data_IF_090148366534
#
_entry.id   IF_090148366534
#
_cell.length_a   1.000
_cell.length_b   1.000
_cell.length_c   1.000
_cell.angle_alpha   90.00
_cell.angle_beta   90.00
_cell.angle_gamma   90.00
#
_symmetry.space_group_name_H-M   'P 1'
#
loop_
_entity.id
_entity.type
_entity.pdbx_description
1 polymer ?
#
# COMPACT_ATOMS: atom_id res chain seq x y z
N UNK A 1 7.27 31.84 34.98
CA UNK A 1 6.56 33.01 35.86
C UNK A 1 6.42 32.12 37.02
N UNK A 2 6.06 32.89 38.21
CA UNK A 2 5.68 31.55 39.48
C UNK A 2 4.88 31.04 39.58
N UNK A 3 4.17 29.84 39.27
CA UNK A 3 3.06 28.84 39.51
C UNK A 3 2.49 28.55 40.49
N UNK A 4 3.72 29.08 42.11
CA UNK A 4 3.25 29.59 43.68
C UNK A 4 1.93 30.85 43.55
N UNK A 5 2.82 31.55 43.03
CA UNK A 5 2.17 32.98 43.20
C UNK A 5 0.55 32.98 41.91
N UNK A 6 0.48 32.33 41.16
CA UNK A 6 -0.93 31.93 40.42
C UNK A 6 -1.75 31.41 41.39
N UNK A 7 -0.86 30.07 41.78
CA UNK A 7 -2.33 29.75 43.24
C UNK A 7 -2.66 30.18 44.36
N UNK A 8 -1.53 31.19 44.76
CA UNK A 8 -2.26 31.95 45.69
C UNK A 8 -3.07 32.78 45.54
N UNK A 9 -2.92 33.56 44.32
CA UNK A 9 -3.85 34.53 44.03
C UNK A 9 -5.18 33.91 43.88
N UNK A 10 -5.34 32.98 43.20
CA UNK A 10 -6.68 32.34 42.69
C UNK A 10 -7.33 31.81 44.16
N UNK A 11 -6.19 30.81 45.19
CA UNK A 11 -7.11 30.90 46.39
C UNK A 11 -7.75 32.40 46.96
N UNK A 12 -6.52 33.06 47.26
CA UNK A 12 -7.14 34.50 47.50
C UNK A 12 -8.97 34.99 47.41
N UNK A 13 -8.75 34.75 46.09
CA UNK A 13 -10.28 35.18 44.92
C UNK A 13 -11.20 34.53 45.55
N UNK A 14 -10.99 33.26 45.41
CA UNK A 14 -12.06 32.48 45.89
C UNK A 14 -12.42 32.19 47.53
N UNK A 15 -11.20 32.42 48.66
CA UNK A 15 -11.93 33.18 49.24
C UNK A 15 -12.40 34.72 49.72
N UNK A 16 -12.15 35.38 48.65
CA UNK A 16 -13.13 36.83 48.70
C UNK A 16 -14.92 36.09 48.14
N UNK A 17 -14.91 34.95 47.72
CA UNK A 17 -16.24 34.43 46.85
C UNK A 17 -16.57 35.14 45.37
N UNK A 18 -15.39 35.77 44.87
CA UNK A 18 -15.29 35.82 43.49
C UNK A 18 -15.77 34.33 42.54
N UNK A 19 -16.50 34.60 41.46
CA UNK A 19 -17.01 33.33 40.99
C UNK A 19 -15.26 32.84 40.15
N UNK A 20 -15.81 31.44 40.03
CA UNK A 20 -14.51 30.71 39.44
C UNK A 20 -14.32 31.12 37.84
N UNK A 21 -15.64 31.63 37.23
CA UNK A 21 -16.01 32.44 35.46
C UNK A 21 -14.79 33.42 35.64
N UNK A 22 -14.93 34.65 36.73
CA UNK A 22 -14.23 35.96 36.27
C UNK A 22 -13.29 35.97 36.94
N UNK A 23 -12.36 34.71 37.80
CA UNK A 23 -11.06 34.60 38.11
C UNK A 23 -11.00 34.04 36.85
N UNK A 24 -10.94 33.22 36.05
CA UNK A 24 -10.61 33.01 34.45
C UNK A 24 -10.90 34.02 33.85
N UNK A 25 -11.68 34.93 33.32
CA UNK A 25 -11.40 35.93 32.70
C UNK A 25 -10.39 37.02 32.71
N UNK A 26 -9.98 37.47 34.14
CA UNK A 26 -9.32 38.02 34.82
C UNK A 26 -7.32 37.37 34.08
N UNK A 27 -7.40 36.23 34.51
CA UNK A 27 -6.47 35.53 34.46
C UNK A 27 -5.62 35.35 32.71
N UNK A 28 -7.15 35.12 31.89
CA UNK A 28 -6.80 35.41 30.57
C UNK A 28 -6.38 36.84 29.75
N UNK A 29 -7.32 38.13 30.44
CA UNK A 29 -6.65 39.47 30.09
C UNK A 29 -5.50 39.92 30.54
N UNK A 30 -4.94 39.36 31.42
CA UNK A 30 -3.76 39.30 31.99
C UNK A 30 -2.66 38.40 31.12
N UNK A 31 -3.03 37.75 30.28
CA UNK A 31 -1.98 36.83 29.31
C UNK A 31 -1.81 35.36 29.41
N UNK A 32 -2.53 34.81 30.49
CA UNK A 32 -2.42 33.72 31.43
C UNK A 32 -2.82 32.87 30.26
N UNK A 33 -2.50 31.52 29.76
CA UNK A 33 -2.99 30.60 29.48
C UNK A 33 -4.06 29.76 29.90
N UNK A 34 -5.46 29.55 29.27
CA UNK A 34 -6.33 28.88 29.86
C UNK A 34 -5.95 27.38 30.61
N UNK A 35 -4.77 26.92 30.29
CA UNK A 35 -4.61 25.25 30.69
C UNK A 35 -4.00 26.16 32.43
N UNK A 36 -2.87 26.89 32.36
CA UNK A 36 -2.20 27.15 33.58
C UNK A 36 -3.46 28.13 34.64
N UNK A 37 -4.95 29.12 33.75
CA UNK A 37 -5.65 29.37 34.55
C UNK A 37 -6.48 28.37 35.04
N UNK A 38 -6.69 26.91 34.45
CA UNK A 38 -7.56 26.28 34.84
C UNK A 38 -6.69 25.24 35.62
N UNK A 39 -5.83 24.52 35.97
CA UNK A 39 -4.70 23.96 37.25
C UNK A 39 -4.40 24.73 38.26
N UNK A 40 -4.38 26.41 38.17
CA UNK A 40 -4.41 27.20 39.15
C UNK A 40 -6.14 27.42 39.96
N UNK A 41 -6.86 27.27 39.04
CA UNK A 41 -8.70 27.38 39.96
C UNK A 41 -8.41 25.65 40.48
N UNK A 42 -8.71 24.57 39.15
CA UNK A 42 -8.75 23.06 40.07
C UNK A 42 -8.11 23.31 41.73
N UNK A 43 -6.36 23.80 41.60
CA UNK A 43 -5.85 24.14 43.03
C UNK A 43 -6.08 24.46 43.63
N UNK A 44 -6.92 25.81 43.70
CA UNK A 44 -7.77 26.76 44.71
C UNK A 44 -9.35 26.19 45.00
N UNK A 45 -9.63 25.59 44.38
CA UNK A 45 -11.25 24.69 44.90
C UNK A 45 -10.87 23.40 45.48
N UNK A 46 -9.59 22.68 45.03
CA UNK A 46 -8.98 21.92 45.99
C UNK A 46 -8.84 22.29 47.58
N UNK A 47 -7.68 23.37 47.41
CA UNK A 47 -7.21 23.99 48.87
C UNK A 47 -8.80 24.28 49.99
N UNK A 48 -9.78 24.90 48.81
CA UNK A 48 -10.98 25.37 49.35
C UNK A 48 -11.61 24.52 49.82
N UNK A 49 -11.59 23.11 49.59
CA UNK A 49 -12.81 22.04 50.44
C UNK A 49 -13.61 21.26 49.39
N UNK A 50 -13.47 21.52 48.52
CA UNK A 50 -13.86 20.74 47.18
C UNK A 50 -13.54 18.92 46.65
N UNK A 51 -13.97 18.75 47.28
CA UNK A 51 -13.82 17.07 47.30
C UNK A 51 -12.80 16.45 45.63
N UNK A 52 -11.66 16.22 45.66
CA UNK A 52 -10.71 15.45 44.72
C UNK A 52 -11.37 14.17 44.21
N UNK A 53 -11.28 13.44 43.34
CA UNK A 53 -11.94 12.30 42.78
C UNK A 53 -10.36 11.90 43.27
N UNK A 54 -10.42 10.28 43.97
CA UNK A 54 -9.17 9.54 44.02
C UNK A 54 -8.63 9.22 42.72
N UNK A 55 -7.34 9.50 42.92
CA UNK A 55 -5.88 8.98 42.18
C UNK A 55 -6.05 9.81 40.92
N UNK A 56 -6.86 11.12 40.93
CA UNK A 56 -6.36 12.42 40.17
C UNK A 56 -6.18 13.93 40.57
N UNK A 57 -5.03 13.83 39.97
CA UNK A 57 -3.84 15.29 40.18
C UNK A 57 -5.15 16.41 40.05
N UNK A 58 -4.82 17.53 40.83
CA UNK A 58 -5.68 18.69 40.78
C UNK A 58 -5.28 19.71 40.05
N UNK A 59 -5.87 19.76 38.84
CA UNK A 59 -5.42 20.79 38.04
C UNK A 59 -4.92 19.90 36.50
N UNK A 60 -5.24 18.34 36.13
CA UNK A 60 -4.57 17.55 35.32
C UNK A 60 -4.20 18.69 34.25
N UNK A 61 -2.84 18.83 33.07
CA UNK A 61 -3.11 19.47 32.00
C UNK A 61 -3.98 18.61 30.76
N UNK A 62 -4.51 19.82 30.25
CA UNK A 62 -5.02 18.86 29.32
C UNK A 62 -4.17 18.29 27.64
N UNK A 63 -5.06 17.41 27.39
CA UNK A 63 -4.04 16.49 26.13
C UNK A 63 -3.02 17.92 25.01
N UNK A 64 -1.84 17.83 24.82
CA UNK A 64 -1.29 18.97 23.89
C UNK A 64 -1.78 18.54 22.63
N UNK A 65 -2.10 19.65 21.38
CA UNK A 65 -2.84 19.70 20.63
C UNK A 65 -1.64 18.79 19.90
N UNK A 66 -0.01 18.34 20.19
CA UNK A 66 0.60 17.94 19.33
C UNK A 66 0.56 16.44 19.66
N UNK A 67 -0.28 16.02 21.18
CA UNK A 67 -0.36 14.40 21.82
C UNK A 67 -1.02 14.25 20.50
N UNK A 68 -2.59 14.94 20.52
CA UNK A 68 -3.65 14.16 19.45
C UNK A 68 -3.53 14.18 18.43
N UNK A 69 -2.24 15.27 17.74
CA UNK A 69 -1.70 14.84 16.44
C UNK A 69 -1.30 13.33 16.06
N UNK A 70 -0.06 13.09 16.84
CA UNK A 70 0.99 12.00 16.85
C UNK A 70 0.22 11.05 17.08
N UNK A 71 -1.30 11.15 17.81
CA UNK A 71 -1.95 9.84 18.08
C UNK A 71 -2.78 9.64 17.26
N UNK A 72 -3.61 10.62 15.92
CA UNK A 72 -4.43 10.84 14.83
C UNK A 72 -3.65 10.13 13.74
N UNK A 73 -2.20 10.68 13.95
CA UNK A 73 -1.31 9.95 12.62
C UNK A 73 -0.76 8.81 13.03
N UNK A 74 -0.98 8.00 14.18
CA UNK A 74 -0.62 6.54 14.43
C UNK A 74 -1.55 5.95 13.86
N UNK A 75 -3.15 6.08 14.18
CA UNK A 75 -4.08 5.45 13.35
C UNK A 75 -4.18 5.61 11.84
N UNK A 76 -4.10 6.23 11.44
CA UNK A 76 -3.86 6.39 10.02
C UNK A 76 -2.59 5.69 9.48
N UNK A 77 -1.56 5.63 10.21
CA UNK A 77 -0.59 4.47 9.35
C UNK A 77 -0.70 3.03 9.91
N UNK A 78 -1.81 2.75 11.21
CA UNK A 78 -2.41 1.58 11.60
C UNK A 78 -3.05 0.98 10.31
N UNK A 79 -3.99 1.67 9.97
CA UNK A 79 -4.62 1.67 8.79
C UNK A 79 -3.90 1.36 7.32
N UNK A 80 -2.67 2.01 7.15
CA UNK A 80 -1.86 1.84 6.41
C UNK A 80 -1.25 0.45 6.23
N UNK A 81 -0.36 0.61 7.26
CA UNK A 81 -0.03 -1.13 7.67
C UNK A 81 -0.68 -2.06 7.35
N UNK A 82 -1.76 -2.04 8.18
CA UNK A 82 -2.92 -3.36 7.93
C UNK A 82 -3.53 -3.64 6.49
N UNK A 83 -3.77 -2.53 5.74
CA UNK A 83 -4.12 -2.73 4.30
C UNK A 83 -3.06 -3.16 3.50
N UNK A 84 -2.07 -2.56 3.65
CA UNK A 84 -0.88 -2.80 2.61
C UNK A 84 -0.13 -4.37 3.16
N UNK A 85 -0.35 -5.28 4.08
CA UNK A 85 -0.41 -5.99 4.74
C UNK A 85 -0.99 -6.78 4.11
N UNK A 86 -2.27 -7.08 4.22
CA UNK A 86 -3.48 -7.69 3.75
C UNK A 86 -3.49 -7.49 2.14
N UNK A 87 -3.27 -6.74 1.45
CA UNK A 87 -3.01 -6.38 -0.11
C UNK A 87 -1.49 -6.90 -0.80
N UNK A 88 -0.63 -7.54 0.06
CA UNK A 88 0.65 -7.86 -0.10
C UNK A 88 0.73 -9.49 0.30
N UNK A 89 -0.39 -9.99 1.16
CA UNK A 89 -0.60 -11.27 1.58
C UNK A 89 -1.72 -11.79 0.02
N UNK A 90 -2.78 -10.95 0.11
CA UNK A 90 -3.47 -11.61 -1.21
C UNK A 90 -3.19 -11.40 -2.20
N UNK A 91 -1.99 -10.45 -2.80
CA UNK A 91 -1.43 -10.54 -4.04
C UNK A 91 -0.52 -12.03 -3.99
N UNK A 92 0.48 -12.04 -3.30
CA UNK A 92 0.85 -13.71 -3.01
C UNK A 92 0.19 -14.98 -3.20
N UNK A 93 -0.74 -14.61 -2.01
CA UNK A 93 -1.78 -15.92 -2.66
C UNK A 93 -2.29 -15.94 -4.22
N UNK A 94 -3.27 -14.82 -4.68
CA UNK A 94 -3.36 -14.90 -6.32
C UNK A 94 -2.31 -14.78 -7.32
N UNK A 95 -1.02 -14.85 -6.71
CA UNK A 95 0.07 -15.39 -7.58
C UNK A 95 0.52 -16.81 -7.19
N UNK A 96 0.29 -17.44 -6.23
CA UNK A 96 0.54 -18.79 -6.30
C UNK A 96 -0.75 -19.94 -6.30
N UNK A 97 -1.73 -19.33 -6.43
CA UNK A 97 -3.24 -19.99 -6.59
C UNK A 97 -4.02 -19.12 -7.54
N UNK A 98 -3.46 -19.32 -8.29
CA UNK A 98 -4.57 -18.79 -9.44
C UNK A 98 -5.70 -18.85 -10.09
N UNK A 99 -6.76 -18.42 -10.41
CA UNK A 99 -8.07 -18.97 -10.55
C UNK A 99 -8.67 -19.53 -12.22
N UNK A 100 -8.26 -20.97 -12.01
CA UNK A 100 -8.79 -21.05 -13.91
C UNK A 100 -9.96 -20.83 -14.88
N UNK A 101 -10.77 -19.79 -14.02
CA UNK A 101 -11.94 -19.39 -14.95
C UNK A 101 -11.40 -17.75 -14.79
N UNK A 102 -10.41 -17.33 -14.29
CA UNK A 102 -10.04 -15.66 -14.87
C UNK A 102 -8.58 -16.15 -15.41
N UNK A 103 -8.00 -17.08 -15.62
CA UNK A 103 -6.74 -16.93 -16.42
C UNK A 103 -6.50 -16.85 -17.83
N UNK A 104 -7.75 -15.91 -18.08
CA UNK A 104 -8.09 -15.66 -19.73
C UNK A 104 -6.94 -14.71 -20.13
N UNK A 105 -6.81 -13.90 -19.22
CA UNK A 105 -6.11 -12.52 -19.14
C UNK A 105 -4.41 -12.32 -18.50
N UNK A 106 -3.79 -13.45 -18.48
CA UNK A 106 -2.36 -13.67 -17.98
C UNK A 106 -1.52 -12.49 -17.74
N UNK A 107 -1.59 -11.82 -18.91
CA UNK A 107 -0.30 -10.59 -19.15
C UNK A 107 -0.56 -9.25 -18.87
N UNK A 108 -2.09 -8.88 -18.73
CA UNK A 108 -1.93 -7.60 -18.06
C UNK A 108 -2.81 -7.45 -16.33
N UNK A 109 -2.85 -9.09 -15.95
CA UNK A 109 -2.76 -9.15 -14.79
C UNK A 109 -1.38 -9.51 -13.86
N UNK A 110 -0.50 -10.09 -14.89
CA UNK A 110 0.54 -10.37 -14.21
C UNK A 110 1.20 -8.99 -13.25
N UNK A 111 1.38 -8.09 -14.66
CA UNK A 111 1.89 -6.75 -14.08
C UNK A 111 0.91 -5.87 -13.29
N UNK A 112 -0.06 -6.28 -13.20
CA UNK A 112 -0.88 -5.27 -12.27
C UNK A 112 -1.10 -6.35 -11.07
N UNK A 113 -0.37 -7.39 -10.98
CA UNK A 113 -0.72 -8.34 -9.51
C UNK A 113 0.66 -7.55 -8.85
N UNK A 114 2.00 -7.43 -9.89
CA UNK A 114 3.59 -6.94 -9.03
C UNK A 114 3.23 -5.64 -8.73
N UNK A 115 2.18 -4.90 -9.42
CA UNK A 115 2.07 -3.44 -8.93
C UNK A 115 1.83 -3.26 -7.37
N UNK A 116 0.56 -3.79 -7.53
CA UNK A 116 -0.23 -3.82 -6.11
C UNK A 116 0.85 -4.42 -5.31
N UNK A 117 1.51 -5.49 -4.81
CA UNK A 117 2.33 -5.76 -4.31
C UNK A 117 3.85 -4.80 -4.01
N UNK A 118 4.25 -4.55 -5.04
CA UNK A 118 5.46 -3.81 -4.99
C UNK A 118 4.90 -2.00 -4.20
N UNK A 119 3.90 -1.92 -4.42
CA UNK A 119 2.97 -0.99 -4.00
C UNK A 119 3.05 -1.06 -2.14
N UNK A 120 2.74 -2.46 -1.87
CA UNK A 120 2.41 -2.56 -0.69
C UNK A 120 3.44 -2.63 0.35
N UNK A 121 4.72 -3.47 -0.27
CA UNK A 121 5.49 -3.53 0.28
C UNK A 121 6.22 -2.00 0.22
N UNK A 122 6.51 -1.06 -0.55
CA UNK A 122 6.92 0.30 -0.56
C UNK A 122 5.78 0.75 0.68
N UNK A 123 4.64 0.67 0.99
CA UNK A 123 4.01 1.28 2.23
C UNK A 123 4.43 0.99 3.56
N UNK A 124 4.79 -0.72 3.37
CA UNK A 124 5.24 -1.45 4.57
C UNK A 124 6.77 -0.63 5.45
N UNK A 125 7.84 -0.50 4.37
CA UNK A 125 9.16 0.12 4.63
C UNK A 125 8.81 1.46 5.06
N UNK A 126 7.79 1.82 4.67
CA UNK A 126 7.61 3.56 5.92
C UNK A 126 6.86 3.41 6.55
N UNK A 127 5.43 3.16 6.75
CA UNK A 127 4.86 3.28 6.90
C UNK A 127 4.84 2.22 8.84
N UNK A 128 5.07 1.04 8.18
CA UNK A 128 5.62 0.11 9.65
C UNK A 128 6.61 0.67 10.47
N UNK A 129 7.92 1.40 10.40
CA UNK A 129 8.83 1.99 11.27
C UNK A 129 7.93 3.51 11.69
N UNK A 130 7.34 4.11 11.08
CA UNK A 130 6.79 5.59 11.41
C UNK A 130 5.69 4.79 12.22
N UNK A 131 4.71 4.18 12.34
CA UNK A 131 4.01 3.67 13.32
C UNK A 131 4.63 3.28 14.75
N UNK A 132 5.47 1.84 14.71
CA UNK A 132 5.94 1.89 15.32
C UNK A 132 7.10 2.73 16.36
N UNK A 133 7.10 3.94 15.83
CA UNK A 133 8.13 5.06 16.18
C UNK A 133 7.23 5.75 17.09
N UNK A 134 6.30 6.18 16.45
CA UNK A 134 4.71 6.55 17.10
C UNK A 134 4.08 5.78 18.17
N UNK A 135 4.31 4.55 18.35
CA UNK A 135 3.72 3.83 19.24
C UNK A 135 4.33 3.94 20.65
N UNK A 136 6.05 3.93 19.89
CA UNK A 136 7.37 3.39 21.15
C UNK A 136 7.15 4.88 21.57
N UNK A 137 7.12 6.21 20.92
CA UNK A 137 6.70 7.32 21.75
C UNK A 137 6.07 7.92 22.83
N UNK A 138 4.95 6.64 22.37
CA UNK A 138 3.87 7.40 22.91
C UNK A 138 3.94 6.43 24.24
N UNK A 139 4.22 5.12 24.25
CA UNK A 139 4.44 3.75 25.66
C UNK A 139 5.62 5.01 26.59
N UNK A 140 6.79 5.39 25.71
CA UNK A 140 7.94 6.16 26.66
C UNK A 140 7.13 7.30 27.42
N UNK A 141 6.13 8.45 26.77
CA UNK A 141 6.02 9.39 27.20
C UNK A 141 4.95 9.08 28.24
N UNK A 142 4.21 8.25 28.27
CA UNK A 142 2.85 8.01 28.86
C UNK A 142 3.46 7.15 30.36
N UNK A 143 4.54 6.37 30.14
CA UNK A 143 5.31 5.38 31.53
C UNK A 143 5.73 6.69 32.27
N UNK A 144 6.45 7.72 31.52
CA UNK A 144 7.35 8.36 32.77
C UNK A 144 6.12 9.29 33.32
N UNK A 145 4.87 9.79 32.99
CA UNK A 145 3.70 10.62 33.63
C UNK A 145 3.08 9.89 34.25
N UNK A 146 3.13 9.00 35.06
CA UNK A 146 2.32 8.50 35.41
C UNK A 146 0.48 8.27 36.26
N UNK A 147 0.08 10.23 35.56
CA UNK A 147 -1.15 10.95 36.32
C UNK A 147 -1.58 11.26 35.13
N UNK A 148 -1.27 11.45 33.83
CA UNK A 148 -2.05 12.17 32.72
C UNK A 148 -3.46 11.63 32.38
N UNK A 149 -4.32 12.05 32.32
CA UNK A 149 -5.29 11.72 32.38
C UNK A 149 -5.47 11.42 30.79
N UNK A 150 -5.88 10.65 30.24
CA UNK A 150 -5.83 10.12 28.79
C UNK A 150 -7.44 10.99 28.17
N UNK A 151 -6.76 11.47 26.96
CA UNK A 151 -7.10 11.87 26.08
C UNK A 151 -8.75 11.40 25.72
N UNK A 152 -10.17 11.99 25.81
CA UNK A 152 -11.48 11.80 25.12
C UNK A 152 -11.41 11.12 24.73
N UNK A 153 -10.52 12.16 23.08
CA UNK A 153 -10.79 11.70 21.29
C UNK A 153 -9.64 10.01 21.45
N UNK A 154 -8.71 9.86 22.40
CA UNK A 154 -7.65 8.67 22.49
C UNK A 154 -8.28 7.58 22.85
N UNK A 155 -9.08 7.72 23.22
CA UNK A 155 -10.46 6.26 23.88
C UNK A 155 -11.13 6.56 23.02
N UNK A 156 -11.99 7.24 22.53
CA UNK A 156 -12.99 7.00 21.31
C UNK A 156 -12.72 6.55 19.89
N UNK A 157 -10.88 6.74 19.65
CA UNK A 157 -10.21 6.84 18.41
C UNK A 157 -10.17 4.71 18.27
N UNK A 158 -9.81 4.43 19.33
CA UNK A 158 -9.30 3.13 19.49
C UNK A 158 -10.20 2.10 19.81
N UNK A 159 -11.57 2.49 20.33
CA UNK A 159 -12.73 2.35 20.15
C UNK A 159 -13.30 1.74 18.87
N UNK A 160 -12.95 2.96 18.30
CA UNK A 160 -13.17 2.73 16.61
C UNK A 160 -12.84 1.51 15.89
N UNK A 161 -11.39 1.51 16.41
CA UNK A 161 -10.62 1.00 15.50
C UNK A 161 -10.83 -0.77 16.25
N UNK A 162 -11.22 -0.90 16.85
CA UNK A 162 -11.34 -2.15 17.72
C UNK A 162 -12.63 -2.39 16.95
N UNK A 163 -14.09 -1.83 16.85
CA UNK A 163 -15.24 -2.08 16.32
C UNK A 163 -14.74 -2.15 14.97
N UNK A 164 -14.20 -1.47 14.08
CA UNK A 164 -13.33 -1.49 12.58
C UNK A 164 -13.29 -3.18 12.44
N UNK A 165 -12.02 -3.49 13.65
CA UNK A 165 -11.37 -4.84 13.50
C UNK A 165 -12.57 -5.89 13.56
N UNK A 166 -12.94 -5.61 14.63
CA UNK A 166 -14.03 -6.79 14.70
C UNK A 166 -15.23 -6.88 13.80
N UNK A 167 -15.39 -5.63 13.20
CA UNK A 167 -16.35 -5.95 11.81
C UNK A 167 -15.87 -6.45 10.89
N UNK A 168 -14.31 -5.98 10.66
CA UNK A 168 -13.68 -6.64 9.38
C UNK A 168 -14.25 -8.42 9.21
N UNK A 169 -13.41 -8.60 11.01
CA UNK A 169 -13.52 -10.20 10.90
C UNK A 169 -14.49 -10.88 10.82
N UNK A 170 -15.33 -10.10 11.66
CA UNK A 170 -17.16 -10.79 11.21
C UNK A 170 -17.74 -10.52 9.57
N UNK A 171 -17.44 -9.40 9.15
CA UNK A 171 -17.63 -9.51 7.54
C UNK A 171 -17.00 -10.77 7.04
N UNK A 172 -15.76 -10.99 7.01
CA UNK A 172 -14.69 -11.70 6.45
C UNK A 172 -15.06 -13.10 6.50
N UNK A 173 -15.50 -13.45 7.86
CA UNK A 173 -16.01 -14.93 8.03
C UNK A 173 -17.42 -14.95 7.08
N UNK A 174 -18.23 -13.80 7.38
CA UNK A 174 -19.22 -13.87 6.59
C UNK A 174 -19.61 -14.19 5.01
N UNK A 175 -18.32 -13.50 4.26
CA UNK A 175 -17.92 -13.16 3.41
C UNK A 175 -17.20 -15.23 2.78
N UNK A 176 -16.77 -15.65 3.68
CA UNK A 176 -16.11 -17.12 3.82
C UNK A 176 -16.95 -18.19 3.64
N UNK A 177 -17.94 -17.89 4.83
CA UNK A 177 -19.16 -19.03 4.62
C UNK A 177 -20.03 -19.15 3.65
N UNK A 178 -19.98 -17.28 2.97
CA UNK A 178 -20.67 -17.60 1.76
C UNK A 178 -20.77 -18.17 0.38
N UNK A 179 -19.19 -18.02 0.19
CA UNK A 179 -18.52 -18.51 -0.62
C UNK A 179 -18.45 -19.95 -0.45
N UNK A 180 -18.20 -20.15 0.63
CA UNK A 180 -18.79 -22.09 1.10
C UNK A 180 -19.88 -22.93 0.60
N UNK A 181 -20.89 -22.09 1.14
CA UNK A 181 -21.82 -22.47 0.59
C UNK A 181 -22.30 -22.51 -0.83
N UNK A 182 -21.71 -21.36 -1.51
CA UNK A 182 -22.13 -21.93 -3.06
C UNK A 182 -21.20 -22.64 -4.04
N UNK A 183 -20.36 -23.44 -3.08
CA UNK A 183 -19.42 -24.72 -2.96
C UNK A 183 -18.02 -24.16 -4.11
N UNK A 184 -17.53 -22.73 -4.05
CA UNK A 184 -16.77 -22.08 -4.34
C UNK A 184 -15.42 -22.43 -3.52
N UNK A 185 -15.27 -23.66 -2.39
CA UNK A 185 -13.92 -23.04 -1.83
C UNK A 185 -12.78 -23.09 -2.90
N UNK A 186 -12.22 -22.44 -2.80
CA UNK A 186 -10.54 -22.18 -3.64
C UNK A 186 -9.99 -21.91 -2.91
N UNK A 187 -8.56 -22.70 -2.49
CA UNK A 187 -7.62 -22.04 -1.60
C UNK A 187 -7.46 -21.03 -1.14
N UNK A 188 -7.63 -20.04 -2.16
CA UNK A 188 -7.13 -18.95 -2.39
C UNK A 188 -7.79 -18.42 -1.41
N UNK A 189 -9.26 -18.43 -1.53
CA UNK A 189 -10.25 -17.48 -0.62
C UNK A 189 -10.38 -18.05 0.72
N UNK A 190 -10.01 -19.38 0.86
CA UNK A 190 -9.44 -19.72 2.82
C UNK A 190 -8.35 -19.25 3.15
N UNK A 191 -7.13 -18.86 1.99
CA UNK A 191 -6.06 -18.17 2.76
C UNK A 191 -6.12 -16.71 2.46
N UNK A 192 -7.25 -16.17 2.31
CA UNK A 192 -7.53 -14.52 2.01
C UNK A 192 -8.40 -14.60 3.88
N UNK A 193 -8.87 -15.02 3.79
CA UNK A 193 -10.07 -15.48 5.15
C UNK A 193 -8.86 -14.99 6.37
N UNK A 194 -7.88 -16.53 6.16
CA UNK A 194 -7.20 -16.60 7.34
C UNK A 194 -6.21 -15.41 7.29
N UNK A 195 -5.79 -14.73 6.26
CA UNK A 195 -4.75 -13.46 6.11
C UNK A 195 -5.57 -12.18 7.02
N UNK A 196 -7.01 -12.21 6.68
CA UNK A 196 -7.66 -11.12 7.37
C UNK A 196 -8.09 -11.27 8.93
N UNK A 197 -8.16 -12.18 8.93
CA UNK A 197 -8.18 -13.06 10.93
C UNK A 197 -7.09 -12.86 11.39
N UNK A 198 -6.12 -13.20 11.22
CA UNK A 198 -4.69 -13.03 11.63
C UNK A 198 -4.28 -11.51 11.70
N UNK A 199 -4.60 -10.82 10.58
CA UNK A 199 -4.44 -9.58 10.88
C UNK A 199 -5.39 -8.53 11.98
N UNK A 200 -6.69 -8.85 12.14
CA UNK A 200 -7.44 -7.97 12.39
C UNK A 200 -7.80 -8.34 14.03
N UNK A 201 -7.26 -9.92 14.40
CA UNK A 201 -6.89 -10.60 15.69
C UNK A 201 -5.56 -9.91 16.13
N UNK A 202 -4.66 -9.60 15.50
CA UNK A 202 -3.50 -8.71 15.95
C UNK A 202 -3.79 -7.40 16.28
N UNK A 203 -4.62 -6.72 15.66
CA UNK A 203 -5.03 -5.62 16.31
C UNK A 203 -6.00 -5.36 17.22
N UNK A 204 -6.74 -6.31 17.07
CA UNK A 204 -7.98 -6.27 18.41
C UNK A 204 -7.11 -6.63 19.90
N UNK A 205 -6.05 -7.74 19.77
CA UNK A 205 -5.53 -8.36 21.07
C UNK A 205 -4.45 -6.96 21.54
N UNK A 206 -3.53 -6.05 20.24
CA UNK A 206 -2.47 -5.25 20.89
C UNK A 206 -3.41 -4.27 21.51
N UNK A 207 -4.65 -3.78 20.96
CA UNK A 207 -5.43 -2.59 21.57
C UNK A 207 -6.31 -2.80 22.42
N UNK A 208 -6.81 -3.96 23.01
CA UNK A 208 -7.33 -5.07 23.73
C UNK A 208 -6.74 -4.87 25.15
N UNK A 209 -5.57 -4.97 24.72
CA UNK A 209 -4.14 -5.35 25.72
C UNK A 209 -3.94 -4.07 26.16
N UNK A 210 -3.92 -2.97 25.55
CA UNK A 210 -3.32 -1.84 25.71
C UNK A 210 -4.32 -0.64 26.51
N UNK A 211 -6.04 -1.50 26.19
CA UNK A 211 -6.90 -0.76 27.05
C UNK A 211 -7.18 -0.81 28.08
N UNK A 212 -6.45 -2.44 28.64
CA UNK A 212 -6.76 -2.75 29.71
C UNK A 212 -5.91 -2.37 30.82
N UNK A 213 -4.73 -2.32 30.14
CA UNK A 213 -3.68 -2.01 30.76
C UNK A 213 -3.77 -0.39 31.26
N UNK A 214 -4.48 0.41 31.04
CA UNK A 214 -5.09 2.44 30.83
C UNK A 214 -6.00 1.97 31.84
N UNK A 215 -6.80 1.34 32.06
CA UNK A 215 -8.53 1.14 32.54
C UNK A 215 -8.23 0.70 33.62
N UNK A 216 -7.70 -0.49 33.84
CA UNK A 216 -7.67 -1.76 34.90
C UNK A 216 -6.34 -1.28 36.20
N UNK A 217 -5.13 -0.94 34.83
CA UNK A 217 -3.89 -0.33 36.16
C UNK A 217 -3.14 -2.03 36.26
N UNK A 218 -3.71 -2.58 35.24
CA UNK A 218 -2.96 -3.67 35.28
C UNK A 218 -1.41 -4.03 34.41
N UNK A 219 -0.41 -4.19 35.57
CA UNK A 219 1.17 -3.67 34.95
C UNK A 219 0.76 -5.36 34.47
N UNK A 220 0.26 -5.30 32.87
CA UNK A 220 0.81 -6.26 32.17
C UNK A 220 2.65 -6.15 31.72
N UNK A 221 2.65 -7.35 31.37
CA UNK A 221 4.52 -7.09 31.58
C UNK A 221 4.93 -6.84 30.17
N UNK A 222 5.88 -5.94 29.98
CA UNK A 222 6.47 -5.43 28.71
C UNK A 222 6.44 -6.79 28.00
N UNK A 223 7.31 -7.84 28.49
CA UNK A 223 7.58 -8.99 27.40
C UNK A 223 6.36 -9.56 26.34
N UNK A 224 5.46 -9.05 26.71
CA UNK A 224 3.79 -9.46 25.87
C UNK A 224 3.82 -8.47 24.87
N UNK A 225 4.09 -7.10 25.08
CA UNK A 225 3.80 -6.27 24.20
C UNK A 225 5.27 -6.59 22.71
N UNK A 226 6.59 -6.89 23.30
CA UNK A 226 7.43 -7.20 22.80
C UNK A 226 7.15 -8.06 21.90
N UNK A 227 6.61 -9.12 22.65
CA UNK A 227 6.45 -10.50 21.81
C UNK A 227 5.30 -10.35 20.57
N UNK A 228 4.50 -9.55 20.70
CA UNK A 228 3.45 -9.36 19.84
C UNK A 228 4.30 -8.08 18.80
N UNK A 229 4.83 -7.08 19.17
CA UNK A 229 6.05 -6.33 18.44
C UNK A 229 6.56 -7.02 17.40
N UNK A 230 7.45 -8.20 17.87
CA UNK A 230 8.29 -8.95 16.91
C UNK A 230 7.63 -9.70 16.24
N UNK A 231 6.24 -10.35 16.55
CA UNK A 231 5.28 -11.25 15.87
C UNK A 231 4.72 -10.39 14.61
N UNK A 232 4.53 -9.34 14.39
CA UNK A 232 4.46 -8.24 13.61
C UNK A 232 5.62 -7.45 12.30
N UNK A 233 6.47 -7.57 13.02
CA UNK A 233 7.53 -7.65 12.13
C UNK A 233 7.90 -8.48 11.64
N UNK A 234 8.00 -9.67 11.95
CA UNK A 234 8.21 -11.17 11.50
C UNK A 234 7.31 -11.53 10.07
N UNK A 235 6.10 -11.20 10.64
CA UNK A 235 4.97 -11.07 9.48
C UNK A 235 5.57 -10.35 8.33
N UNK A 236 5.60 -9.15 8.84
CA UNK A 236 5.85 -8.23 7.17
C UNK A 236 6.97 -8.23 7.06
N UNK A 237 8.12 -8.80 7.42
CA UNK A 237 9.79 -9.13 6.66
C UNK A 237 9.41 -10.38 6.17
N UNK A 238 8.46 -11.83 6.42
CA UNK A 238 8.37 -12.33 5.58
C UNK A 238 7.45 -11.98 4.37
N UNK A 239 6.19 -11.44 4.70
CA UNK A 239 5.55 -10.75 3.20
C UNK A 239 6.34 -9.95 2.34
N UNK A 240 7.37 -9.46 3.05
CA UNK A 240 8.24 -8.37 1.89
C UNK A 240 8.98 -10.02 0.95
N UNK A 241 9.38 -10.44 1.74
CA UNK A 241 10.77 -11.87 1.07
C UNK A 241 9.56 -12.35 0.11
N UNK A 242 8.54 -12.71 0.66
CA UNK A 242 7.63 -13.61 -0.07
C UNK A 242 6.95 -12.86 -1.69
N UNK A 243 6.79 -11.00 -1.39
CA UNK A 243 6.91 -10.86 -2.14
C UNK A 243 7.66 -10.12 -3.64
N UNK A 244 8.68 -10.20 -3.23
CA UNK A 244 10.07 -9.94 -3.99
C UNK A 244 10.30 -11.61 -5.05
N UNK A 245 9.83 -12.86 -3.63
CA UNK A 245 10.12 -14.26 -4.35
C UNK A 245 8.97 -14.04 -5.25
N UNK A 246 7.54 -13.89 -5.27
CA UNK A 246 6.37 -14.00 -6.46
C UNK A 246 6.57 -13.11 -7.42
N UNK A 247 7.04 -12.12 -7.28
CA UNK A 247 6.98 -10.63 -8.27
C UNK A 247 8.74 -10.49 -8.79
N UNK A 248 9.35 -11.18 -8.61
CA UNK A 248 10.43 -10.55 -9.12
C UNK A 248 11.71 -9.48 -8.72
N UNK A 249 12.18 -8.61 -8.70
CA UNK A 249 13.47 -7.70 -8.49
C UNK A 249 12.94 -6.40 -8.79
N UNK A 250 13.23 -5.26 -8.26
CA UNK A 250 12.68 -4.27 -9.17
C UNK A 250 13.74 -4.25 -10.56
N UNK A 251 15.23 -4.71 -10.80
CA UNK A 251 15.62 -5.08 -12.06
C UNK A 251 15.00 -5.87 -12.91
N UNK A 252 14.40 -7.19 -12.50
CA UNK A 252 13.07 -8.19 -13.03
C UNK A 252 11.91 -6.92 -14.23
N UNK A 253 11.49 -6.11 -12.97
CA UNK A 253 10.51 -5.40 -13.19
C UNK A 253 10.84 -4.51 -14.59
N UNK A 254 12.24 -3.94 -14.61
CA UNK A 254 12.78 -3.07 -15.59
C UNK A 254 12.90 -3.83 -16.72
N UNK A 255 13.35 -5.22 -16.77
CA UNK A 255 13.11 -6.00 -17.83
C UNK A 255 11.92 -6.14 -18.60
N UNK A 256 11.20 -6.77 -17.72
CA UNK A 256 10.05 -7.06 -17.94
C UNK A 256 8.98 -5.92 -18.72
N UNK A 257 9.61 -4.44 -18.32
CA UNK A 257 9.27 -3.09 -19.15
C UNK A 257 9.52 -2.85 -20.48
N UNK A 258 11.29 -3.64 -20.79
CA UNK A 258 11.52 -3.30 -21.91
C UNK A 258 11.59 -4.43 -23.09
N UNK A 259 11.18 -5.72 -22.38
CA UNK A 259 10.48 -6.74 -23.02
C UNK A 259 8.95 -6.42 -23.28
N UNK A 260 8.47 -5.94 -23.01
CA UNK A 260 7.13 -5.34 -22.77
C UNK A 260 6.93 -4.02 -24.15
N UNK A 261 8.17 -3.15 -24.22
CA UNK A 261 7.88 -2.60 -25.21
C UNK A 261 8.87 -3.09 -26.70
N UNK A 262 9.60 -4.23 -26.70
CA UNK A 262 9.74 -4.90 -27.76
C UNK A 262 8.73 -5.70 -28.54
N UNK A 263 8.10 -6.22 -27.51
CA UNK A 263 6.76 -6.94 -28.14
C UNK A 263 6.09 -6.03 -28.85
N UNK A 264 5.88 -4.77 -27.86
CA UNK A 264 5.24 -3.66 -29.00
C UNK A 264 5.52 -2.87 -30.07
N UNK A 265 6.89 -2.64 -30.18
CA UNK A 265 7.36 -2.29 -31.38
C UNK A 265 7.37 -3.22 -32.50
N UNK A 266 7.83 -4.68 -32.16
CA UNK A 266 7.59 -5.63 -33.39
C UNK A 266 6.51 -5.50 -33.77
N UNK A 267 5.07 -5.42 -33.15
CA UNK A 267 3.83 -5.33 -33.61
C UNK A 267 3.60 -4.74 -33.97
N UNK A 268 4.24 -3.06 -34.02
CA UNK A 268 3.77 -1.93 -34.71
C UNK A 268 4.83 -2.04 -36.28
N UNK A 269 5.31 -2.60 -36.18
CA UNK A 269 6.39 -2.29 -37.34
C UNK A 269 5.86 -4.13 -37.94
N UNK A 270 5.40 -4.72 -37.86
CA UNK A 270 4.61 -6.30 -38.58
C UNK A 270 3.32 -5.11 -39.22
N UNK A 271 2.51 -4.60 -38.58
CA UNK A 271 1.68 -3.59 -39.18
C UNK A 271 2.11 -2.66 -40.12
N UNK A 272 3.14 -1.76 -39.72
CA UNK A 272 3.40 -1.38 -41.24
C UNK A 272 4.32 -2.01 -41.82
N UNK A 273 4.77 -3.14 -42.02
CA UNK A 273 5.65 -4.23 -43.30
C UNK A 273 3.93 -4.57 -44.02
N UNK A 274 2.97 -4.68 -43.00
CA UNK A 274 1.81 -5.24 -43.94
C UNK A 274 1.53 -3.95 -44.49
N UNK A 275 0.82 -2.82 -44.29
CA UNK A 275 0.97 -1.50 -45.01
C UNK A 275 1.65 -1.25 -46.22
N UNK A 276 3.24 -1.46 -46.12
CA UNK A 276 3.76 -1.28 -47.04
C UNK A 276 3.56 -2.04 -48.15
N UNK A 277 3.53 -3.21 -47.79
CA UNK A 277 3.51 -4.81 -48.66
C UNK A 277 1.99 -4.56 -49.40
N UNK A 278 0.87 -4.21 -49.23
CA UNK A 278 -0.69 -3.59 -49.77
C UNK A 278 -0.66 -2.70 -50.79
N UNK A 279 0.67 -1.80 -50.02
CA UNK A 279 0.89 -0.29 -51.15
C UNK A 279 1.76 -0.71 -52.23
N UNK A 280 2.95 -1.15 -52.06
CA UNK A 280 3.90 -1.63 -52.70
C UNK A 280 3.77 -3.11 -53.78
N UNK A 281 3.23 -4.15 -53.10
CA UNK A 281 3.14 -4.79 -53.88
C UNK A 281 3.88 -5.74 -53.61
N UNK A 282 4.95 -5.18 -52.79
CA UNK A 282 6.53 -5.95 -52.23
C UNK A 282 6.56 -6.01 -50.35
N UNK A 283 7.83 -6.42 -50.30
CA UNK A 283 8.25 -6.19 -49.18
C UNK A 283 9.45 -5.34 -48.77
N UNK A 284 9.42 -4.12 -47.95
CA UNK A 284 10.67 -3.67 -47.70
C UNK A 284 11.79 -4.39 -47.55
N UNK A 285 12.95 -3.53 -48.26
CA UNK A 285 14.18 -4.09 -48.56
C UNK A 285 15.37 -4.12 -47.00
N UNK A 286 14.83 -2.97 -46.08
CA UNK A 286 14.73 -2.38 -45.00
C UNK A 286 13.76 -1.92 -44.30
N UNK A 287 14.41 -1.80 -43.05
CA UNK A 287 13.28 -0.59 -42.00
C UNK A 287 13.58 0.54 -41.99
N UNK A 288 14.79 1.27 -43.11
CA UNK A 288 15.12 2.61 -43.12
C UNK A 288 13.62 3.02 -44.52
N UNK A 289 13.74 1.78 -45.17
CA UNK A 289 12.88 1.95 -46.24
C UNK A 289 11.55 2.26 -45.47
N UNK A 290 10.79 1.33 -44.96
CA UNK A 290 9.46 1.28 -44.18
C UNK A 290 9.57 2.47 -43.31
N UNK A 291 10.27 3.35 -42.74
CA UNK A 291 10.14 4.22 -41.70
C UNK A 291 10.05 5.28 -43.07
N UNK A 292 10.43 5.85 -43.70
CA UNK A 292 10.96 6.71 -44.91
C UNK A 292 8.83 6.86 -45.67
N UNK A 293 8.71 5.67 -45.51
CA UNK A 293 7.52 5.09 -46.67
C UNK A 293 6.39 5.50 -45.71
N UNK A 294 6.45 5.01 -44.60
CA UNK A 294 5.49 5.03 -43.45
C UNK A 294 4.65 6.57 -42.58
N UNK A 295 4.84 7.55 -43.57
CA UNK A 295 4.96 9.12 -43.18
C UNK A 295 2.89 9.14 -42.87
N UNK A 296 2.62 8.47 -43.25
CA UNK A 296 0.29 8.17 -42.75
C UNK A 296 0.27 7.63 -41.55
N UNK A 297 0.97 6.78 -41.50
CA UNK A 297 0.39 5.84 -40.11
C UNK A 297 1.16 5.75 -38.85
N UNK A 298 1.73 6.99 -38.80
CA UNK A 298 2.12 7.49 -37.19
C UNK A 298 4.02 6.86 -37.16
N UNK A 299 4.71 6.86 -36.20
CA UNK A 299 5.78 7.15 -35.88
C UNK A 299 5.99 5.65 -35.28
N UNK A 300 6.88 5.04 -36.20
CA UNK A 300 7.67 3.47 -35.79
C UNK A 300 8.81 3.49 -34.94
N UNK A 301 9.00 2.97 -33.99
CA UNK A 301 10.22 2.92 -33.41
C UNK A 301 10.69 1.45 -33.77
N UNK A 302 11.87 1.45 -34.38
CA UNK A 302 12.60 0.27 -35.33
C UNK A 302 13.52 -0.08 -34.05
N UNK A 303 14.05 1.34 -33.32
CA UNK A 303 15.55 0.78 -32.10
C UNK A 303 14.62 0.10 -31.16
N UNK A 304 15.93 -0.74 -30.61
CA UNK A 304 15.41 -1.02 -29.60
C UNK A 304 15.75 -0.27 -28.09
N UNK A 305 14.98 -0.23 -27.22
CA UNK A 305 14.56 0.60 -26.16
C UNK A 305 15.65 0.87 -24.88
N UNK A 306 16.29 -0.49 -24.77
CA UNK A 306 17.42 -0.68 -23.97
C UNK A 306 19.21 -0.41 -24.36
N UNK A 307 19.16 -0.56 -25.97
CA UNK A 307 20.68 -0.77 -26.10
C UNK A 307 20.61 0.44 -27.72
N UNK A 308 19.32 1.15 -28.51
CA UNK A 308 19.55 1.77 -29.55
C UNK A 308 19.70 1.21 -30.66
N UNK A 309 20.01 -0.43 -30.46
CA UNK A 309 20.09 -0.75 -31.98
C UNK A 309 18.74 -1.29 -32.75
N UNK A 310 19.07 -1.02 -33.93
CA UNK A 310 17.77 -1.00 -35.04
C UNK A 310 17.49 -2.65 -34.64
N UNK A 311 16.06 -2.99 -34.47
CA UNK A 311 15.96 -4.85 -34.54
C UNK A 311 15.87 -5.33 -35.82
N UNK A 312 16.01 -6.20 -35.78
CA UNK A 312 16.57 -7.28 -37.01
C UNK A 312 15.42 -7.56 -37.76
N UNK A 313 15.48 -7.28 -39.16
CA UNK A 313 14.62 -7.34 -40.35
C UNK A 313 15.10 -8.10 -41.18
N UNK A 314 14.42 -9.32 -41.90
CA UNK A 314 14.79 -10.12 -43.01
C UNK A 314 13.74 -10.63 -43.87
N UNK A 315 13.89 -10.16 -44.97
CA UNK A 315 13.14 -10.65 -46.02
C UNK A 315 13.60 -12.57 -46.23
N UNK A 316 12.47 -13.59 -46.22
CA UNK A 316 12.78 -14.74 -46.21
C UNK A 316 11.86 -14.85 -47.53
N UNK A 317 10.99 -14.65 -48.68
CA UNK A 317 10.34 -14.90 -49.67
C UNK A 317 9.29 -13.08 -50.10
N UNK A 318 9.79 -12.99 -51.43
CA UNK A 318 8.71 -11.89 -51.77
C UNK A 318 7.63 -12.12 -51.94
N UNK A 319 6.58 -11.56 -52.33
CA UNK A 319 5.14 -11.99 -52.54
C UNK A 319 5.20 -11.72 -54.41
N UNK A 320 5.56 -13.31 -54.59
CA UNK A 320 5.49 -13.09 -56.38
C UNK A 320 4.88 -14.86 -56.56
N UNK A 321 4.47 -14.42 -57.99
CA UNK A 321 3.26 -15.48 -58.34
C UNK A 321 2.55 -14.41 -59.13
N UNK A 322 1.74 -15.20 -60.23
CA UNK A 322 0.31 -14.85 -60.98
C UNK A 322 -1.19 -15.51 -59.97
N UNK A 323 -0.71 -16.33 -59.04
CA UNK A 323 -1.80 -15.81 -58.38
C UNK A 323 -2.68 -14.66 -57.81
N UNK A 324 -4.09 -14.41 -57.82
CA UNK A 324 -4.39 -13.74 -57.00
C UNK A 324 -4.56 -12.51 -55.85
N UNK A 325 -3.91 -13.38 -55.01
CA UNK A 325 -3.09 -13.56 -53.56
C UNK A 325 -1.68 -13.63 -53.26
N UNK A 326 -0.74 -12.96 -53.33
CA UNK A 326 0.61 -13.05 -53.61
C UNK A 326 1.00 -13.11 -51.71
N UNK A 327 1.79 -14.24 -51.49
CA UNK A 327 2.28 -13.97 -49.79
C UNK A 327 3.77 -13.99 -49.78
N UNK A 328 4.06 -12.64 -49.44
CA UNK A 328 5.44 -12.46 -48.71
C UNK A 328 5.82 -13.15 -47.37
N UNK A 329 6.83 -13.90 -47.31
CA UNK A 329 7.66 -13.75 -45.74
C UNK A 329 8.58 -13.49 -45.32
N UNK A 330 8.37 -13.01 -44.19
CA UNK A 330 10.03 -12.20 -43.38
C UNK A 330 9.43 -12.14 -41.98
N UNK A 331 11.07 -12.11 -41.76
CA UNK A 331 11.53 -12.31 -39.91
C UNK A 331 11.88 -11.19 -39.42
N UNK A 332 11.32 -11.11 -38.63
CA UNK A 332 11.66 -10.26 -37.17
C UNK A 332 12.10 -9.98 -35.96
N UNK A 333 12.84 -9.68 -35.43
CA UNK A 333 13.82 -10.38 -34.62
C UNK A 333 14.16 -9.36 -33.25
N UNK A 334 14.31 -9.45 -32.06
CA UNK A 334 14.40 -8.77 -30.94
C UNK A 334 14.90 -9.93 -29.95
N UNK A 335 15.99 -8.69 -29.11
CA UNK A 335 16.98 -9.22 -28.23
C UNK A 335 15.94 -9.57 -26.74
N UNK A 336 15.36 -10.50 -26.05
CA UNK A 336 14.52 -10.38 -24.78
C UNK A 336 15.37 -10.77 -23.66
N UNK A 337 14.81 -9.77 -22.50
CA UNK A 337 15.84 -9.71 -21.39
C UNK A 337 15.25 -11.51 -20.48
N UNK A 338 14.24 -11.34 -21.01
CA UNK A 338 14.00 -12.74 -19.95
C UNK A 338 12.29 -13.75 -20.75
N UNK A 339 12.40 -14.67 -20.29
CA UNK A 339 11.38 -16.05 -20.70
C UNK A 339 10.27 -15.71 -20.67
N UNK A 340 9.53 -14.88 -21.47
CA UNK A 340 8.09 -15.25 -21.59
C UNK A 340 7.31 -16.06 -21.96
N UNK A 341 6.40 -17.36 -21.61
CA UNK A 341 5.73 -18.08 -22.48
C UNK A 341 4.28 -17.77 -22.77
N UNK A 342 3.84 -18.62 -23.67
CA UNK A 342 2.89 -18.14 -24.25
C UNK A 342 1.62 -18.57 -23.42
N UNK A 343 0.80 -17.01 -23.05
CA UNK A 343 0.01 -17.08 -22.52
C UNK A 343 -1.00 -17.00 -23.36
N UNK A 344 -2.24 -18.16 -23.23
CA UNK A 344 -3.74 -18.18 -23.70
C UNK A 344 -4.52 -16.94 -23.52
N UNK A 345 -4.56 -15.90 -24.63
CA UNK A 345 -5.09 -14.58 -23.99
C UNK A 345 -5.49 -13.94 -25.55
N UNK A 346 -6.61 -13.70 -25.42
CA UNK A 346 -7.13 -13.19 -27.01
C UNK A 346 -6.39 -11.80 -27.23
N UNK A 347 -6.30 -10.92 -26.51
CA UNK A 347 -5.98 -9.71 -26.50
C UNK A 347 -4.33 -9.68 -26.60
N UNK A 348 -2.83 -10.70 -26.29
CA UNK A 348 -1.54 -10.34 -26.32
C UNK A 348 -1.44 -10.28 -27.96
N UNK A 349 -0.80 -9.91 -28.15
CA UNK A 349 0.63 -9.95 -29.22
C UNK A 349 1.30 -11.52 -30.00
N UNK A 350 1.21 -11.83 -30.49
CA UNK A 350 2.23 -13.07 -30.83
C UNK A 350 3.75 -12.97 -30.38
N UNK A 351 4.28 -11.75 -30.18
CA UNK A 351 5.54 -11.26 -29.56
C UNK A 351 5.39 -11.37 -28.07
N UNK A 352 4.68 -11.52 -27.63
CA UNK A 352 4.83 -11.43 -26.21
C UNK A 352 5.38 -12.85 -25.51
N UNK A 353 5.11 -14.02 -26.83
CA UNK A 353 5.71 -15.14 -26.36
C UNK A 353 7.03 -15.78 -26.81
N UNK A 354 8.04 -15.61 -26.32
CA UNK A 354 9.43 -15.44 -26.33
C UNK A 354 10.25 -15.99 -25.84
N UNK A 355 11.49 -16.43 -25.87
CA UNK A 355 12.82 -16.87 -24.84
C UNK A 355 13.73 -15.96 -24.82
N UNK A 356 14.57 -16.03 -23.50
CA UNK A 356 15.43 -15.09 -23.22
C UNK A 356 16.47 -15.38 -24.29
N UNK A 357 16.85 -13.85 -24.71
CA UNK A 357 18.12 -14.03 -25.89
C UNK A 357 17.49 -13.75 -27.20
N UNK A 358 18.02 -13.68 -28.44
CA UNK A 358 17.75 -13.51 -29.47
C UNK A 358 16.48 -14.24 -30.07
N UNK A 359 15.03 -13.85 -30.03
CA UNK A 359 14.08 -14.62 -30.55
C UNK A 359 13.56 -13.98 -32.11
N UNK A 360 12.98 -15.02 -32.67
CA UNK A 360 12.77 -14.24 -34.32
C UNK A 360 11.55 -14.97 -34.36
N UNK A 361 10.60 -14.06 -35.00
CA UNK A 361 8.93 -14.29 -35.46
C UNK A 361 8.97 -14.24 -36.79
N UNK A 362 8.45 -15.61 -37.79
CA UNK A 362 8.11 -15.41 -39.20
C UNK A 362 6.54 -14.71 -39.31
N UNK A 363 6.73 -13.94 -39.99
CA UNK A 363 5.20 -13.41 -40.72
C UNK A 363 4.69 -13.74 -41.87
N UNK A 364 3.56 -13.82 -42.26
CA UNK A 364 2.93 -13.94 -43.73
C UNK A 364 2.46 -12.66 -43.78
N UNK A 365 2.56 -11.97 -44.68
CA UNK A 365 1.71 -10.83 -45.32
C UNK A 365 1.10 -11.08 -46.96
N UNK A 366 0.40 -10.41 -47.36
CA UNK A 366 -0.38 -10.88 -48.22
C UNK A 366 -0.21 -9.64 -49.36
N UNK A 367 -0.21 -9.14 -50.36
CA UNK A 367 -0.01 -8.53 -51.89
C UNK A 367 -1.42 -9.07 -52.15
N UNK A 368 -2.03 -8.04 -52.66
CA UNK A 368 -3.28 -7.86 -53.86
C UNK A 368 -2.86 -7.41 -54.84
#
# INVERSE_FOLDING_TARGET
>A
MDTAKLAAYVGEQLRNRVAPKDIKEQLAAVGWLEDEADAALARGLAEAGVPVPEGKEVGGKKASVAEIAVNFFSFVLLGAVAFALGALYFGIINRYFPDPLVDRTLYYQTNTLAKVIHYAIATLIIAYPLYYAAVRIWFRRFHAEVKKTESRLTKWLTYIVLIAAAGTVVGDLITALFTFFQGEITVRFFLKAVTVLIIGAMIFIFYFLERRKIQYGQAIERTVFASLGSAVSALIVVGIILGFVATGSPTTARMVGFDMQRSQDLQSISYAVQSFTRRFERLPESLDELMQANGSYGPITALDPETGTPYEYRVVAQPLGTSAIREGTYELCAIFSLVAERGVTAYGTKYDAHDAGRSCFTEITSAK
#
